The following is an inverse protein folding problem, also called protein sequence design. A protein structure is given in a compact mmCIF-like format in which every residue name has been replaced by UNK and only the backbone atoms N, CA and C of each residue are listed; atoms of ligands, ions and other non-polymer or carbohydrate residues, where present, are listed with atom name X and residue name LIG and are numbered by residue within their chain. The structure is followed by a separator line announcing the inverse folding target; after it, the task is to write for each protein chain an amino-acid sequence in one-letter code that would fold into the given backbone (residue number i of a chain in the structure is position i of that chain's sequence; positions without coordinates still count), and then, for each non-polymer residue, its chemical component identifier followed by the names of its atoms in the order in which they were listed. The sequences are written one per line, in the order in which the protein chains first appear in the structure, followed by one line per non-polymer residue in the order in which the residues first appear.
data_IF_720260271130
#
_entry.id   IF_720260271130
#
_cell.length_a   1.000
_cell.length_b   1.000
_cell.length_c   1.000
_cell.angle_alpha   90.00
_cell.angle_beta   90.00
_cell.angle_gamma   90.00
#
_symmetry.space_group_name_H-M   'P 1'
#
loop_
_entity.id
_entity.type
_entity.pdbx_description
1 polymer ?
#
# COMPACT_ATOMS: atom_id res chain seq x y z
N UNK A 1 19.27 -1.33 -3.27
CA UNK A 1 20.39 -0.36 -2.43
C UNK A 1 19.07 0.66 -2.67
N UNK A 2 18.90 1.32 -1.38
CA UNK A 2 17.77 2.26 -0.92
C UNK A 2 18.52 3.85 -1.12
N UNK A 3 17.60 4.29 -2.61
CA UNK A 3 17.67 5.64 -3.16
C UNK A 3 16.79 6.06 -2.34
N UNK A 4 16.96 7.19 -1.76
CA UNK A 4 16.40 9.10 -1.13
C UNK A 4 16.55 9.75 -2.45
N UNK A 5 17.68 9.90 -2.98
CA UNK A 5 18.25 10.39 -4.11
C UNK A 5 18.14 9.78 -5.80
N UNK A 6 16.42 10.37 -6.41
CA UNK A 6 16.31 10.13 -7.32
C UNK A 6 17.15 10.40 -8.75
N UNK A 7 17.92 11.50 -8.32
CA UNK A 7 18.62 12.15 -9.72
C UNK A 7 20.11 11.54 -9.88
N UNK A 8 20.63 10.89 -8.43
CA UNK A 8 22.00 10.12 -8.88
C UNK A 8 21.63 9.19 -10.05
N UNK A 9 22.77 8.69 -10.41
CA UNK A 9 23.44 7.75 -11.49
C UNK A 9 22.80 6.46 -11.59
N UNK A 10 23.16 6.20 -10.09
CA UNK A 10 22.62 4.93 -9.45
C UNK A 10 20.88 4.81 -9.73
N UNK A 11 20.18 5.87 -9.35
CA UNK A 11 18.91 5.38 -10.17
C UNK A 11 17.96 5.80 -11.64
N UNK A 12 18.99 6.75 -11.60
CA UNK A 12 18.56 7.15 -13.63
C UNK A 12 18.74 5.35 -14.32
N UNK A 13 19.86 4.90 -13.93
CA UNK A 13 20.45 3.89 -14.99
C UNK A 13 19.99 2.24 -14.42
N UNK A 14 19.24 2.60 -13.32
CA UNK A 14 18.79 1.64 -12.81
C UNK A 14 17.82 0.65 -13.44
N UNK A 15 17.98 -0.86 -13.31
CA UNK A 15 16.68 -1.89 -14.09
C UNK A 15 15.97 -1.98 -12.21
N UNK A 16 14.65 -2.24 -12.52
CA UNK A 16 13.58 -2.50 -11.82
C UNK A 16 13.72 -1.57 -10.45
N UNK A 17 13.02 -0.34 -11.20
CA UNK A 17 13.15 0.67 -10.23
C UNK A 17 11.94 0.36 -9.42
N UNK A 18 12.01 0.27 -8.04
CA UNK A 18 10.73 0.15 -6.77
C UNK A 18 10.77 1.42 -5.98
N UNK A 19 9.65 2.26 -6.16
CA UNK A 19 9.02 3.22 -5.11
C UNK A 19 7.85 2.90 -4.38
N UNK A 20 8.19 3.39 -3.49
CA UNK A 20 7.48 2.75 -1.99
C UNK A 20 7.07 4.05 -1.45
N UNK A 21 5.55 4.50 -1.79
CA UNK A 21 5.15 5.18 -1.33
C UNK A 21 4.82 5.25 0.60
N UNK A 22 4.83 5.94 1.44
CA UNK A 22 4.70 5.28 2.86
C UNK A 22 6.15 4.25 3.35
N UNK A 23 7.29 5.03 2.54
CA UNK A 23 8.32 4.13 2.82
C UNK A 23 9.23 4.70 4.01
N UNK A 24 8.93 5.64 4.59
CA UNK A 24 9.16 6.00 5.87
C UNK A 24 8.39 5.71 7.31
N UNK A 25 7.05 5.17 7.38
CA UNK A 25 6.84 4.54 7.87
C UNK A 25 6.76 3.13 8.70
N UNK A 26 5.73 2.55 9.30
CA UNK A 26 6.30 1.19 10.28
C UNK A 26 6.43 0.04 9.64
N UNK A 27 4.90 -0.29 8.80
CA UNK A 27 5.22 -1.41 7.57
C UNK A 27 5.91 -1.07 6.43
N UNK A 28 6.12 -0.02 5.89
CA UNK A 28 6.98 0.45 4.89
C UNK A 28 8.28 0.70 5.09
N UNK A 29 8.87 0.91 5.65
CA UNK A 29 10.23 1.44 6.23
C UNK A 29 11.34 -0.14 6.01
N UNK A 30 10.57 -1.13 6.99
CA UNK A 30 10.22 -2.45 6.99
C UNK A 30 10.39 -3.01 5.69
N UNK A 31 9.48 -2.96 4.70
CA UNK A 31 9.62 -3.49 3.72
C UNK A 31 10.47 -2.98 2.28
N UNK A 32 10.95 -1.79 2.54
CA UNK A 32 11.98 -1.27 2.07
C UNK A 32 13.51 -1.95 2.23
N UNK A 33 13.69 -1.75 3.98
CA UNK A 33 14.42 -2.86 3.97
C UNK A 33 14.92 -4.59 3.15
N UNK A 34 13.76 -5.00 3.02
CA UNK A 34 13.86 -6.15 2.47
C UNK A 34 13.87 -6.02 0.83
N UNK A 35 13.17 -5.29 0.00
CA UNK A 35 13.30 -5.07 -1.00
C UNK A 35 14.67 -4.24 -1.44
N UNK A 36 15.09 -3.53 -0.60
CA UNK A 36 16.17 -3.24 -1.50
C UNK A 36 17.46 -4.41 -1.29
N UNK A 37 17.32 -5.99 -1.40
CA UNK A 37 18.68 -6.70 -1.45
C UNK A 37 18.55 -7.34 -2.74
N UNK A 38 17.18 -6.93 -3.35
CA UNK A 38 16.70 -7.36 -4.83
C UNK A 38 16.39 -6.67 -5.63
N UNK A 39 16.05 -5.27 -5.37
CA UNK A 39 15.76 -3.69 -6.67
C UNK A 39 16.27 -3.10 -6.14
N UNK A 40 16.25 -1.61 -6.84
CA UNK A 40 16.73 -0.41 -6.50
C UNK A 40 15.59 0.08 -6.05
N UNK A 41 15.35 0.32 -4.97
CA UNK A 41 14.33 1.15 -3.84
C UNK A 41 14.08 2.59 -3.53
N UNK A 42 13.71 3.31 -4.05
CA UNK A 42 13.30 4.85 -3.82
C UNK A 42 12.17 4.39 -2.50
N UNK A 43 12.53 5.00 -1.28
CA UNK A 43 11.62 5.36 -0.56
C UNK A 43 11.09 6.76 -0.10
N UNK A 44 9.69 6.72 0.24
CA UNK A 44 9.30 7.91 -0.36
C UNK A 44 8.05 8.28 1.03
N UNK A 45 8.33 9.55 1.61
CA UNK A 45 7.74 9.76 2.80
C UNK A 45 6.61 10.82 2.63
N UNK A 46 5.78 11.44 3.48
CA UNK A 46 4.51 12.75 3.19
C UNK A 46 5.44 13.83 3.14
N UNK A 47 6.77 13.58 4.04
CA UNK A 47 7.18 15.48 3.39
C UNK A 47 7.99 15.61 2.48
N UNK A 48 8.41 14.20 2.04
CA UNK A 48 9.26 14.20 0.12
C UNK A 48 7.82 14.49 -0.95
N UNK A 49 7.21 13.70 -0.60
CA UNK A 49 5.64 13.66 -1.69
C UNK A 49 4.58 13.56 -0.82
N UNK A 50 3.76 14.54 -0.24
CA UNK A 50 2.55 14.23 -0.05
C UNK A 50 1.30 13.37 -0.95
N UNK A 51 0.98 12.20 -0.67
CA UNK A 51 -0.07 11.88 -1.80
C UNK A 51 -1.72 12.31 -1.91
N UNK A 52 -1.55 12.99 -1.11
CA UNK A 52 -3.34 14.25 -1.11
C UNK A 52 -2.60 15.24 -1.99
N UNK A 53 -1.32 15.26 -2.30
CA UNK A 53 -1.45 16.74 -3.80
C UNK A 53 -0.97 15.66 -4.65
N UNK A 54 -2.13 15.99 -5.74
CA UNK A 54 -2.22 15.51 -6.73
C UNK A 54 -1.11 16.26 -7.66
N UNK A 55 -0.90 17.33 -8.13
CA UNK A 55 0.26 18.07 -9.05
C UNK A 55 1.92 17.33 -8.30
N UNK A 56 2.19 17.17 -6.98
CA UNK A 56 2.96 16.81 -6.42
C UNK A 56 3.21 15.01 -6.65
N UNK A 57 2.38 14.29 -7.34
CA UNK A 57 2.84 12.95 -7.24
C UNK A 57 2.67 12.95 -8.47
N UNK A 58 2.40 13.56 -9.44
CA UNK A 58 2.35 13.38 -11.10
C UNK A 58 3.82 14.41 -11.52
N UNK A 59 4.45 14.83 -10.59
CA UNK A 59 5.50 15.82 -10.88
C UNK A 59 6.58 14.55 -10.25
N UNK A 60 6.78 14.18 -9.21
CA UNK A 60 7.38 13.31 -8.92
C UNK A 60 7.52 11.75 -9.48
N UNK A 61 6.59 10.91 -9.68
CA UNK A 61 6.27 9.90 -10.95
C UNK A 61 6.71 10.10 -11.61
N UNK A 62 6.44 11.72 -12.73
CA UNK A 62 6.88 11.71 -14.01
C UNK A 62 8.91 11.93 -14.02
N UNK A 63 9.76 12.20 -13.16
CA UNK A 63 10.81 12.41 -12.35
C UNK A 63 11.29 10.91 -12.27
N UNK A 64 10.82 10.26 -11.42
CA UNK A 64 11.49 9.11 -10.68
C UNK A 64 11.41 7.73 -11.73
N UNK A 65 10.12 7.84 -12.74
CA UNK A 65 10.25 7.07 -13.91
C UNK A 65 9.94 5.32 -13.16
N UNK A 66 9.49 5.34 -12.49
CA UNK A 66 9.25 4.16 -11.21
C UNK A 66 8.83 2.99 -12.54
N UNK A 67 9.25 1.40 -12.36
CA UNK A 67 8.52 0.39 -12.68
C UNK A 67 7.80 -0.47 -12.12
N UNK A 68 7.95 -0.53 -10.58
CA UNK A 68 7.60 -0.74 -9.99
C UNK A 68 6.52 0.39 -8.50
N UNK A 69 5.53 0.04 -8.26
CA UNK A 69 4.94 1.68 -7.08
C UNK A 69 4.24 0.65 -5.85
N UNK A 70 4.74 0.85 -5.15
CA UNK A 70 3.60 0.15 -4.06
C UNK A 70 3.65 1.83 -3.02
N UNK A 71 2.07 1.01 -2.50
CA UNK A 71 1.63 1.96 -1.30
C UNK A 71 1.54 1.78 -0.15
N UNK A 72 2.20 2.08 0.73
CA UNK A 72 2.28 1.62 2.25
C UNK A 72 1.14 2.64 2.73
N UNK A 73 0.88 3.68 2.41
CA UNK A 73 0.20 4.98 3.38
C UNK A 73 -1.09 4.74 3.18
N UNK A 74 -1.47 4.77 4.71
CA UNK A 74 -2.10 4.80 5.13
C UNK A 74 -2.86 5.55 6.46
N UNK A 75 -3.68 5.79 6.69
CA UNK A 75 -4.32 6.70 8.09
C UNK A 75 -5.57 5.87 8.11
N UNK A 76 -5.66 5.65 10.07
CA UNK A 76 -7.19 4.63 10.85
C UNK A 76 -6.94 5.60 11.81
N UNK A 77 -8.64 6.07 12.04
CA UNK A 77 -9.15 6.83 13.12
C UNK A 77 -10.39 5.70 13.59
N UNK A 78 -10.43 4.87 14.82
CA UNK A 78 -11.11 4.24 14.99
C UNK A 78 -12.63 4.84 15.50
N UNK A 79 -13.27 4.96 15.23
CA UNK A 79 -14.60 6.09 15.55
C UNK A 79 -16.20 5.43 15.69
N UNK A 80 -16.73 5.61 16.43
CA UNK A 80 -18.65 5.30 15.89
C UNK A 80 -18.66 6.19 14.74
N UNK A 81 -19.51 5.96 13.78
CA UNK A 81 -19.84 6.32 12.64
C UNK A 81 -20.34 8.33 13.44
N UNK A 82 -21.42 8.12 14.16
CA UNK A 82 -22.11 9.15 14.82
C UNK A 82 -21.27 9.80 16.18
N UNK A 83 -20.19 9.66 16.44
CA UNK A 83 -19.46 9.92 17.14
C UNK A 83 -18.02 11.11 16.90
N UNK A 84 -18.31 11.16 15.48
CA UNK A 84 -17.11 11.99 14.97
C UNK A 84 -17.62 13.22 15.06
N UNK A 85 -17.17 14.17 16.03
CA UNK A 85 -17.34 15.56 16.26
C UNK A 85 -17.33 16.97 15.15
N UNK A 86 -16.32 16.56 14.38
CA UNK A 86 -15.57 17.33 12.96
C UNK A 86 -15.94 16.07 11.71
N UNK A 87 -15.97 16.65 10.42
CA UNK A 87 -15.74 16.08 9.36
C UNK A 87 -14.02 15.65 8.91
N UNK A 88 -13.59 16.85 9.67
CA UNK A 88 -11.56 16.70 9.65
C UNK A 88 -10.76 15.50 9.61
N UNK A 89 -11.38 14.34 10.47
CA UNK A 89 -11.17 13.22 10.46
C UNK A 89 -11.65 12.18 9.28
N UNK A 90 -12.69 12.16 9.22
CA UNK A 90 -13.19 11.81 8.06
C UNK A 90 -12.35 11.97 6.91
N UNK A 91 -12.28 13.63 6.49
CA UNK A 91 -12.16 14.34 5.19
C UNK A 91 -10.06 13.56 4.96
N UNK A 92 -9.25 13.52 6.22
CA UNK A 92 -8.15 12.84 6.46
C UNK A 92 -8.29 11.64 6.36
N UNK A 93 -9.03 10.48 6.33
CA UNK A 93 -9.49 9.59 5.93
C UNK A 93 -9.24 9.11 4.58
N UNK A 94 -10.53 9.96 4.04
CA UNK A 94 -10.84 9.67 2.83
C UNK A 94 -9.58 10.43 1.70
N UNK A 95 -8.97 11.68 2.17
CA UNK A 95 -7.62 11.95 1.36
C UNK A 95 -6.73 10.73 1.78
N UNK A 96 -6.20 10.36 2.57
CA UNK A 96 -5.11 9.44 2.72
C UNK A 96 -5.46 8.18 2.21
N UNK A 97 -6.56 7.28 2.13
CA UNK A 97 -6.37 6.40 1.76
C UNK A 97 -7.53 5.69 0.37
N UNK A 98 -7.97 7.17 -0.12
CA UNK A 98 -8.79 7.08 -1.10
C UNK A 98 -8.07 7.82 -2.81
N UNK A 99 -8.14 8.98 -2.47
CA UNK A 99 -7.76 9.76 -2.92
C UNK A 99 -5.81 10.28 -3.18
N UNK A 100 -5.25 10.19 -2.29
CA UNK A 100 -3.90 9.48 -2.10
C UNK A 100 -4.08 8.35 -3.47
N UNK A 101 -4.60 7.30 -3.55
CA UNK A 101 -4.67 6.51 -4.09
C UNK A 101 -4.86 6.79 -5.82
N UNK A 102 -5.73 7.58 -6.06
CA UNK A 102 -6.28 7.91 -6.67
C UNK A 102 -5.45 8.44 -7.94
N UNK A 103 -4.98 9.32 -7.15
CA UNK A 103 -3.78 10.54 -7.64
C UNK A 103 -2.34 9.52 -8.01
N UNK A 104 -1.85 8.38 -7.45
CA UNK A 104 -0.75 7.57 -7.44
C UNK A 104 -1.01 7.19 -8.46
N UNK A 105 -2.45 6.08 -8.89
CA UNK A 105 -2.51 5.43 -10.00
C UNK A 105 -2.98 6.34 -11.50
N UNK A 106 -3.70 7.37 -11.15
CA UNK A 106 -3.72 8.66 -12.27
C UNK A 106 -2.71 8.79 -12.87
N UNK A 107 -1.47 9.38 -11.91
CA UNK A 107 -0.35 9.53 -12.33
C UNK A 107 0.54 8.68 -13.53
N UNK A 108 0.56 7.60 -12.50
CA UNK A 108 1.64 6.41 -12.80
C UNK A 108 1.02 5.85 -14.22
N UNK A 109 0.16 5.27 -14.47
CA UNK A 109 -0.82 4.62 -15.78
C UNK A 109 -0.73 5.23 -16.67
N UNK A 110 -0.42 6.26 -17.08
CA UNK A 110 0.22 6.88 -18.94
C UNK A 110 1.59 6.60 -18.71
N UNK A 111 2.10 6.49 -17.71
CA UNK A 111 3.62 6.32 -17.60
C UNK A 111 4.13 4.99 -18.23
N UNK A 112 3.51 4.23 -17.11
CA UNK A 112 3.65 2.72 -17.58
C UNK A 112 3.24 2.13 -18.39
N UNK A 113 1.66 2.28 -19.13
CA UNK A 113 1.39 2.61 -20.34
C UNK A 113 2.05 2.38 -21.40
N UNK A 114 2.70 3.61 -21.37
CA UNK A 114 3.96 3.95 -22.60
C UNK A 114 5.04 2.98 -22.48
N UNK A 115 5.26 2.65 -21.16
CA UNK A 115 6.35 1.38 -21.63
C UNK A 115 6.24 0.36 -21.81
N UNK A 116 4.83 -0.29 -21.68
CA UNK A 116 4.48 -1.27 -21.88
C UNK A 116 4.72 -1.94 -20.93
N UNK A 117 4.90 -1.46 -19.30
CA UNK A 117 5.25 -2.33 -18.32
C UNK A 117 4.91 -1.52 -17.15
N UNK A 118 4.51 -1.88 -15.87
CA UNK A 118 4.45 -1.37 -14.81
C UNK A 118 3.83 -2.73 -13.59
N UNK A 119 4.15 -2.09 -12.30
CA UNK A 119 3.42 -3.08 -11.09
C UNK A 119 3.24 -2.06 -10.25
N UNK A 120 2.09 -2.23 -10.22
CA UNK A 120 1.35 -1.22 -9.18
C UNK A 120 0.72 -2.56 -7.84
N UNK A 121 1.19 -2.41 -6.59
CA UNK A 121 0.46 -2.48 -5.66
C UNK A 121 0.06 -1.92 -4.77
N UNK A 122 -1.06 -1.82 -3.91
CA UNK A 122 -1.52 -1.15 -3.20
C UNK A 122 -2.29 -1.44 -1.56
N UNK A 123 -1.24 -1.61 -0.73
CA UNK A 123 -1.61 -2.12 0.96
C UNK A 123 -2.84 -1.82 1.39
N UNK A 124 -4.19 -3.14 1.18
CA UNK A 124 -5.29 -2.76 1.66
C UNK A 124 -5.24 -3.66 3.04
N UNK A 125 -6.29 -4.16 3.61
CA UNK A 125 -6.81 -4.46 5.14
C UNK A 125 -7.84 -5.70 4.84
N UNK A 126 -7.38 -6.53 5.93
CA UNK A 126 -8.48 -7.35 6.10
C UNK A 126 -9.53 -6.46 6.86
N UNK A 127 -9.94 -6.06 7.11
CA UNK A 127 -11.35 -4.73 7.16
C UNK A 127 -11.86 -4.55 5.83
N UNK A 128 -11.49 -4.31 4.94
CA UNK A 128 -12.62 -4.07 3.79
C UNK A 128 -13.32 -5.36 3.37
N UNK A 129 -13.03 -6.29 4.26
CA UNK A 129 -13.91 -7.96 4.41
C UNK A 129 -14.95 -8.00 5.51
N UNK A 130 -14.19 -8.22 6.69
CA UNK A 130 -13.92 -7.93 8.01
C UNK A 130 -14.94 -7.21 8.46
N UNK A 131 -15.63 -7.36 9.51
CA UNK A 131 -16.91 -6.13 10.36
C UNK A 131 -15.99 -5.62 11.64
N UNK A 132 -15.22 -4.72 11.89
CA UNK A 132 -14.70 -4.24 13.06
C UNK A 132 -15.70 -2.94 13.36
N UNK A 133 -15.99 -2.80 14.38
CA UNK A 133 -17.31 -1.89 15.23
C UNK A 133 -15.89 -0.68 15.54
N UNK A 134 -15.95 0.36 15.23
CA UNK A 134 -15.66 1.79 14.70
C UNK A 134 -14.94 2.16 13.83
N UNK A 135 -14.52 1.15 12.66
CA UNK A 135 -14.07 1.22 11.23
C UNK A 135 -14.69 1.26 10.02
N UNK A 136 -15.81 2.07 10.38
CA UNK A 136 -16.99 2.08 9.38
C UNK A 136 -16.47 2.85 8.19
N UNK A 137 -15.45 4.17 8.41
CA UNK A 137 -14.94 4.76 6.67
C UNK A 137 -13.32 4.10 6.66
N UNK A 138 -12.74 3.40 7.44
CA UNK A 138 -11.89 2.95 7.05
C UNK A 138 -12.21 1.95 6.30
N UNK A 139 -12.87 0.72 6.76
CA UNK A 139 -13.10 -0.19 6.06
C UNK A 139 -13.78 0.08 4.87
N UNK A 140 -14.62 0.93 4.78
CA UNK A 140 -15.58 1.81 3.66
C UNK A 140 -14.23 1.84 2.42
N UNK A 141 -13.36 2.75 2.63
CA UNK A 141 -11.94 2.91 2.24
C UNK A 141 -11.08 1.91 1.36
N UNK A 142 -10.91 0.82 2.81
CA UNK A 142 -10.22 -0.53 2.16
C UNK A 142 -10.83 -1.24 1.16
N UNK A 143 -11.93 -1.29 1.19
CA UNK A 143 -13.23 -1.91 0.24
C UNK A 143 -13.05 -1.34 -1.15
N UNK A 144 -13.02 0.56 -1.16
CA UNK A 144 -13.54 0.72 -2.16
C UNK A 144 -11.83 0.74 -3.41
N UNK A 145 -10.56 0.41 -2.45
CA UNK A 145 -9.53 -0.05 -3.37
C UNK A 145 -9.50 -1.31 -3.90
N UNK A 146 -10.09 -2.10 -3.05
CA UNK A 146 -10.00 -3.66 -3.72
C UNK A 146 -11.10 -4.10 -4.89
N UNK A 147 -12.43 -2.79 -4.95
CA UNK A 147 -13.04 -2.57 -6.16
C UNK A 147 -12.67 -2.18 -7.62
N UNK A 148 -11.92 -0.76 -6.98
CA UNK A 148 -11.16 -0.05 -8.05
C UNK A 148 -10.01 -0.71 -8.45
N UNK A 149 -9.08 -1.45 -7.94
CA UNK A 149 -8.02 -2.27 -8.54
C UNK A 149 -8.88 -3.10 -9.42
N UNK A 150 -9.27 -4.43 -8.91
CA UNK A 150 -10.06 -5.11 -10.25
C UNK A 150 -10.73 -3.92 -11.72
N UNK A 151 -10.83 -2.90 -11.24
CA UNK A 151 -11.62 -2.27 -12.67
C UNK A 151 -10.24 -2.04 -13.51
N UNK A 152 -9.67 -0.98 -12.78
CA UNK A 152 -8.50 -0.26 -13.34
C UNK A 152 -7.11 -1.38 -14.03
N UNK A 153 -7.48 -3.01 -13.10
CA UNK A 153 -6.40 -3.52 -13.86
C UNK A 153 -6.84 -3.92 -15.24
N UNK A 154 -8.06 -4.19 -15.18
CA UNK A 154 -8.60 -5.19 -16.60
C UNK A 154 -8.50 -3.97 -17.53
N UNK A 155 -8.76 -2.46 -17.15
CA UNK A 155 -8.35 -1.64 -18.16
C UNK A 155 -6.93 -1.14 -18.99
N UNK A 156 -6.22 -1.78 -17.89
CA UNK A 156 -4.37 -1.59 -18.22
C UNK A 156 -3.91 -2.61 -18.47
N UNK A 157 -4.55 -4.09 -18.53
CA UNK A 157 -4.14 -5.69 -18.61
C UNK A 157 -3.45 -5.45 -20.29
N UNK A 158 -4.02 -4.92 -21.55
CA UNK A 158 -3.53 -5.29 -22.59
C UNK A 158 -2.20 -4.50 -22.80
N UNK A 159 -1.67 -3.07 -21.92
CA UNK A 159 -0.72 -2.54 -21.77
C UNK A 159 0.69 -2.74 -21.21
N UNK A 160 0.44 -4.30 -20.73
CA UNK A 160 1.63 -4.31 -19.71
C UNK A 160 1.44 -4.04 -17.98
N UNK A 161 0.50 -3.73 -17.87
CA UNK A 161 0.77 -2.97 -15.97
C UNK A 161 -0.42 -3.98 -15.39
N UNK A 162 -0.04 -4.67 -14.44
CA UNK A 162 -0.69 -5.01 -13.36
C UNK A 162 -0.93 -4.22 -11.93
N UNK A 163 -1.97 -4.31 -11.62
CA UNK A 163 -2.19 -3.35 -10.41
C UNK A 163 -3.09 -4.45 -9.39
N UNK A 164 -2.61 -4.94 -8.32
CA UNK A 164 -3.12 -5.66 -7.33
C UNK A 164 -3.20 -5.00 -5.90
N UNK A 165 -4.11 -5.78 -5.06
CA UNK A 165 -4.23 -5.13 -3.40
C UNK A 165 -3.16 -6.31 -2.49
N UNK A 166 -2.97 -5.95 -1.94
CA UNK A 166 -2.32 -6.98 -0.34
C UNK A 166 -3.26 -6.84 0.52
N UNK A 167 -4.23 -7.41 1.33
CA UNK A 167 -4.91 -6.98 2.25
C UNK A 167 -4.05 -7.76 3.11
N UNK A 168 -3.62 -6.81 3.93
CA UNK A 168 -2.94 -7.28 5.71
C UNK A 168 -3.79 -7.52 6.53
N UNK A 169 -3.64 -8.55 7.55
CA UNK A 169 -4.32 -8.27 8.78
C UNK A 169 -3.34 -7.75 9.72
N UNK A 170 -3.18 -7.87 10.40
CA UNK A 170 -1.79 -7.36 11.92
C UNK A 170 -0.37 -7.88 11.81
N UNK A 171 0.26 -7.01 11.53
CA UNK A 171 1.77 -7.17 11.55
C UNK A 171 2.44 -6.43 12.17
N UNK A 172 3.44 -7.62 12.76
CA UNK A 172 4.45 -6.86 14.16
C UNK A 172 5.32 -5.81 12.95
N UNK A 173 5.39 -4.40 13.60
CA UNK A 173 5.44 -3.27 13.17
C UNK A 173 4.57 -2.46 12.35
N UNK A 174 4.30 -0.72 12.69
CA UNK A 174 3.35 -0.11 12.55
C UNK A 174 2.64 -0.01 13.25
N UNK A 175 1.21 0.44 12.59
CA UNK A 175 0.02 1.16 13.91
C UNK A 175 -0.02 0.12 15.09
N UNK A 176 -0.11 -1.40 14.82
CA UNK A 176 -0.07 -2.52 15.76
C UNK A 176 0.38 -2.66 16.39
N UNK A 177 2.27 -1.98 16.54
CA UNK A 177 3.06 -2.25 17.34
C UNK A 177 3.30 -1.10 18.21
N UNK A 178 2.29 0.03 18.20
CA UNK A 178 2.32 1.22 18.70
C UNK A 178 1.01 1.21 19.88
N UNK A 179 0.36 -0.06 19.83
CA UNK A 179 -0.46 -0.20 20.42
C UNK A 179 -0.04 -1.03 22.36
N UNK A 180 -0.43 -0.49 23.73
CA UNK A 180 -0.42 -1.12 24.56
C UNK A 180 -0.05 -2.87 24.54
N UNK A 181 -0.24 -3.24 25.58
CA UNK A 181 0.44 -5.19 25.31
C UNK A 181 -0.65 -6.02 25.52
N UNK A 182 -1.30 -5.30 26.17
CA UNK A 182 -2.86 -5.83 25.99
C UNK A 182 -3.47 -5.81 25.28
N UNK A 183 -3.65 -4.72 24.46
CA UNK A 183 -4.36 -4.81 23.23
C UNK A 183 -3.42 -5.61 22.10
N UNK A 184 -2.42 -5.75 21.78
CA UNK A 184 -1.53 -6.80 21.01
C UNK A 184 -1.92 -7.83 21.76
N UNK A 185 -2.03 -8.30 22.46
CA UNK A 185 -2.17 -9.48 23.24
C UNK A 185 -3.65 -10.15 22.60
N UNK A 186 -4.64 -9.39 23.28
CA UNK A 186 -6.30 -9.77 22.26
C UNK A 186 -6.22 -9.43 21.00
N UNK A 187 -5.49 -8.96 20.28
CA UNK A 187 -5.32 -8.72 18.95
C UNK A 187 -4.66 -10.37 18.58
N UNK A 188 -3.85 -10.99 18.90
CA UNK A 188 -3.00 -12.12 19.04
C UNK A 188 -4.05 -13.27 18.77
N UNK A 189 -4.78 -12.95 20.10
CA UNK A 189 -5.84 -14.23 20.08
C UNK A 189 -7.19 -14.13 19.30
N UNK A 190 -7.17 -13.18 18.57
CA UNK A 190 -8.08 -13.43 17.87
C UNK A 190 -8.07 -13.56 15.87
N UNK A 191 -6.43 -13.72 15.86
CA UNK A 191 -5.55 -14.31 14.91
C UNK A 191 -5.70 -15.83 14.95
N UNK A 192 -6.48 -16.27 13.84
CA UNK A 192 -6.25 -17.63 13.92
C UNK A 192 -4.76 -18.26 14.50
N UNK A 193 -3.87 -18.09 13.61
CA UNK A 193 -2.49 -18.69 14.01
C UNK A 193 -1.86 -17.99 15.37
N UNK A 194 -2.57 -17.37 16.12
CA UNK A 194 -2.23 -16.71 17.36
C UNK A 194 -0.90 -16.28 17.17
N UNK A 195 -0.36 -15.72 16.05
CA UNK A 195 0.79 -14.65 15.93
C UNK A 195 0.43 -13.42 14.61
N UNK A 196 1.12 -12.42 14.83
CA UNK A 196 1.45 -11.30 14.43
C UNK A 196 2.05 -11.20 12.99
N UNK A 197 1.65 -11.15 11.75
CA UNK A 197 2.56 -11.32 10.41
C UNK A 197 4.07 -10.80 10.81
N UNK A 198 4.47 -11.42 9.62
CA UNK A 198 5.42 -11.16 9.91
C UNK A 198 6.16 -9.90 8.42
N UNK A 199 6.69 -9.23 8.62
CA UNK A 199 7.32 -8.51 7.12
C UNK A 199 8.34 -9.39 5.68
N UNK A 200 9.19 -10.36 6.23
CA UNK A 200 9.39 -11.20 5.24
C UNK A 200 8.34 -11.87 4.63
N UNK A 201 7.27 -12.47 4.73
CA UNK A 201 5.92 -12.71 4.10
C UNK A 201 5.09 -11.89 3.35
N UNK A 202 4.93 -10.67 3.89
CA UNK A 202 4.82 -9.52 2.97
C UNK A 202 5.33 -9.54 2.07
N UNK A 203 6.96 -9.49 2.31
CA UNK A 203 8.04 -9.01 1.03
C UNK A 203 7.77 -10.32 -0.02
N UNK A 204 7.98 -11.13 0.43
CA UNK A 204 7.92 -12.76 -0.17
C UNK A 204 6.66 -12.60 -1.05
N UNK A 205 5.54 -12.01 -0.42
CA UNK A 205 4.41 -12.08 -1.72
C UNK A 205 4.19 -10.76 -2.62
N UNK A 206 4.66 -9.87 -2.14
CA UNK A 206 5.20 -8.98 -3.24
C UNK A 206 6.12 -9.05 -4.18
N UNK A 207 7.30 -9.49 -3.91
CA UNK A 207 7.97 -10.46 -5.23
C UNK A 207 7.31 -11.39 -6.27
N UNK A 208 6.34 -12.26 -5.30
CA UNK A 208 5.66 -12.96 -6.17
C UNK A 208 4.85 -12.40 -7.17
N UNK A 209 4.08 -11.05 -6.75
CA UNK A 209 2.89 -10.04 -7.16
C UNK A 209 3.91 -9.42 -8.42
N UNK A 210 5.07 -8.86 -8.04
CA UNK A 210 6.22 -8.27 -9.20
C UNK A 210 6.72 -9.19 -10.18
N UNK A 211 6.83 -10.53 -9.95
CA UNK A 211 7.59 -10.93 -11.14
C UNK A 211 6.24 -12.20 -11.68
N UNK A 212 5.08 -11.87 -11.14
CA UNK A 212 4.02 -13.35 -11.87
C UNK A 212 3.34 -12.03 -12.56
N UNK A 213 3.38 -11.95 -13.75
CA UNK A 213 2.35 -11.05 -14.47
C UNK A 213 1.16 -11.36 -14.92
N UNK A 214 0.83 -13.14 -14.71
CA UNK A 214 -0.70 -13.29 -14.62
C UNK A 214 -1.30 -13.21 -13.21
N UNK A 215 -1.07 -12.40 -12.39
CA UNK A 215 -1.56 -11.90 -11.11
C UNK A 215 -1.88 -10.53 -11.43
N UNK A 216 -3.23 -10.39 -11.85
CA UNK A 216 -3.82 -9.29 -12.03
C UNK A 216 -5.14 -8.51 -11.87
N UNK A 217 -5.31 -7.78 -11.12
CA UNK A 217 -6.90 -7.49 -10.54
C UNK A 217 -7.26 -8.16 -9.08
N UNK A 218 -6.10 -8.78 -8.47
CA UNK A 218 -5.95 -9.60 -7.33
C UNK A 218 -6.16 -8.65 -6.09
N UNK A 219 -6.84 -9.59 -5.06
CA UNK A 219 -7.04 -8.88 -4.12
C UNK A 219 -6.42 -10.21 -3.13
N UNK A 220 -5.06 -9.87 -2.68
CA UNK A 220 -4.38 -11.13 -2.08
C UNK A 220 -4.91 -10.89 -0.51
N UNK A 221 -4.63 -11.93 0.06
CA UNK A 221 -5.09 -11.89 1.50
C UNK A 221 -3.93 -12.42 2.06
N UNK A 222 -3.18 -11.70 3.31
CA UNK A 222 -1.85 -12.09 3.96
C UNK A 222 -2.45 -11.80 5.21
N UNK A 223 -3.09 -12.62 6.43
CA UNK A 223 -3.79 -11.90 8.02
C UNK A 223 -3.63 -13.00 8.39
N UNK A 224 -2.89 -14.47 8.45
CA UNK A 224 -2.78 -15.17 9.58
C UNK A 224 -4.63 -16.47 9.55
N UNK A 225 -5.52 -16.10 8.70
CA UNK A 225 -6.46 -16.46 8.72
C UNK A 225 -7.98 -16.08 9.00
N UNK A 226 -7.94 -14.48 9.16
CA UNK A 226 -8.27 -13.78 9.56
C UNK A 226 -9.86 -13.66 8.94
N UNK A 227 -10.12 -14.12 8.02
CA UNK A 227 -11.27 -14.20 7.01
C UNK A 227 -12.18 -14.85 6.86
N UNK A 228 -11.48 -16.31 7.94
CA UNK A 228 -12.92 -17.12 7.93
C UNK A 228 -13.54 -17.20 9.29
N UNK A 229 -13.48 -15.88 9.96
CA UNK A 229 -14.02 -15.80 11.28
C UNK A 229 -15.18 -14.44 11.54
#
# INVERSE_FOLDING_TARGET
MIHTDFTSENWIYADNKVVVFGGTGGVGSRLVRYLSKDYNVGKVGSKDVDICNAPAVESFLKFCDADVIINSSGYNYDCFLHKYETFEEIDRLININIWGNIHILKAALPLMRKKKYGRIILLSSVLSKKTMIGTSIYSSAKSFLDTMVRVAAAENASKGVTINTVRMGYFAGGLTYELPFEIQSKIREQIPKKELGNIKDLYQLIQCIIDTEYINGANLDINGGLNGI
#
